data_IF_533850384482
#
_entry.id   IF_533850384482
#
_cell.length_a   1.000
_cell.length_b   1.000
_cell.length_c   1.000
_cell.angle_alpha   90.00
_cell.angle_beta   90.00
_cell.angle_gamma   90.00
#
_symmetry.space_group_name_H-M   'P 1'
#
loop_
_entity.id
_entity.type
_entity.pdbx_description
1 polymer ?
#
# COMPACT_ATOMS: atom_id res chain seq x y z
N UNK A 1 -19.42 14.30 -4.51
CA UNK A 1 -19.63 13.37 -5.47
C UNK A 1 -18.55 12.26 -5.56
N UNK A 2 -19.20 11.21 -5.59
CA UNK A 2 -17.80 10.10 -5.18
C UNK A 2 -17.86 9.53 -6.50
N UNK A 3 -16.47 9.92 -7.14
CA UNK A 3 -16.39 9.01 -8.60
C UNK A 3 -15.36 7.98 -8.68
N UNK A 4 -16.59 7.08 -8.22
CA UNK A 4 -16.54 5.71 -8.69
C UNK A 4 -15.41 4.86 -10.12
N UNK A 5 -13.56 5.11 -10.21
CA UNK A 5 -13.03 4.81 -10.88
C UNK A 5 -12.60 3.19 -10.96
N UNK A 6 -13.10 2.51 -11.69
CA UNK A 6 -12.85 1.19 -11.74
C UNK A 6 -11.58 1.08 -12.60
N UNK A 7 -10.41 -0.17 -12.69
CA UNK A 7 -9.66 -0.10 -12.85
C UNK A 7 -9.01 -0.27 -14.48
N UNK A 8 -8.80 0.73 -15.03
CA UNK A 8 -8.27 0.62 -16.04
C UNK A 8 -6.69 1.81 -16.86
N UNK A 9 -7.23 2.61 -16.19
CA UNK A 9 -6.42 3.88 -15.42
C UNK A 9 -5.52 4.08 -14.24
N UNK A 10 -4.70 3.10 -13.55
CA UNK A 10 -3.95 2.73 -12.62
C UNK A 10 -2.40 2.92 -13.16
N UNK A 11 -2.06 4.71 -13.44
CA UNK A 11 -0.60 4.73 -13.65
C UNK A 11 0.62 4.15 -12.98
N UNK A 12 1.25 2.93 -13.28
CA UNK A 12 2.12 2.57 -13.17
C UNK A 12 3.04 3.55 -12.20
N UNK A 13 3.34 2.50 -11.08
CA UNK A 13 4.42 3.03 -10.19
C UNK A 13 5.69 3.36 -10.49
N UNK A 14 6.12 2.78 -11.11
CA UNK A 14 7.48 2.18 -12.44
C UNK A 14 7.35 1.66 -13.22
N UNK A 15 6.62 2.11 -14.69
CA UNK A 15 6.59 1.77 -15.88
C UNK A 15 7.78 1.01 -16.37
N UNK A 16 9.13 1.22 -15.76
CA UNK A 16 10.69 0.53 -16.35
C UNK A 16 10.82 -0.63 -15.20
N UNK A 17 10.07 -0.71 -13.97
CA UNK A 17 9.95 -1.76 -12.59
C UNK A 17 10.19 -3.30 -13.15
N UNK A 18 11.21 -3.51 -12.13
CA UNK A 18 11.75 -5.08 -12.36
C UNK A 18 10.43 -6.00 -11.24
N UNK A 19 9.48 -5.23 -10.80
CA UNK A 19 8.69 -5.82 -10.06
C UNK A 19 7.62 -5.64 -10.23
N UNK A 20 6.68 -6.58 -10.24
CA UNK A 20 5.31 -6.88 -10.67
C UNK A 20 4.32 -7.51 -9.73
N UNK A 21 3.35 -6.55 -9.24
CA UNK A 21 2.32 -7.09 -8.01
C UNK A 21 1.43 -6.95 -8.61
N UNK A 22 0.49 -8.39 -8.32
CA UNK A 22 -0.50 -8.35 -8.68
C UNK A 22 -1.67 -8.49 -7.41
N UNK A 23 -1.95 -7.38 -7.34
CA UNK A 23 -3.22 -7.15 -5.85
C UNK A 23 -4.76 -7.03 -6.42
N UNK A 24 -5.12 -8.32 -5.80
CA UNK A 24 -6.33 -8.43 -5.42
C UNK A 24 -7.52 -8.14 -4.50
N UNK A 25 -8.62 -7.65 -4.57
CA UNK A 25 -9.51 -7.22 -3.12
C UNK A 25 -9.92 -8.88 -2.72
N UNK A 26 -10.35 -8.41 -1.24
CA UNK A 26 -10.86 -9.69 -0.45
C UNK A 26 -12.24 -10.16 -0.95
N UNK A 27 -12.11 -11.25 -1.55
CA UNK A 27 -13.50 -12.08 -1.96
C UNK A 27 -14.56 -12.25 -1.07
N UNK A 28 -15.20 -11.45 -1.16
CA UNK A 28 -16.41 -11.35 -0.79
C UNK A 28 -17.38 -12.53 -0.79
N UNK A 29 -16.96 -13.76 -0.37
CA UNK A 29 -17.48 -15.29 -0.96
C UNK A 29 -18.79 -14.97 -1.09
N UNK A 30 -19.37 -15.17 -2.14
CA UNK A 30 -20.73 -15.87 -3.12
C UNK A 30 -22.16 -15.48 -2.43
N UNK A 31 -22.80 -14.37 -3.04
CA UNK A 31 -24.18 -14.69 -3.36
C UNK A 31 -24.95 -14.29 -4.96
N UNK A 32 -23.52 -14.27 -5.64
CA UNK A 32 -24.01 -14.24 -6.95
C UNK A 32 -23.16 -14.44 -7.42
N UNK A 33 -22.93 -15.78 -8.33
CA UNK A 33 -22.76 -16.56 -9.16
C UNK A 33 -21.39 -16.09 -9.98
N UNK A 34 -20.87 -15.42 -10.21
CA UNK A 34 -19.56 -15.30 -11.03
C UNK A 34 -18.36 -14.33 -10.29
N UNK A 35 -17.73 -15.10 -9.99
CA UNK A 35 -16.37 -15.02 -9.09
C UNK A 35 -15.17 -14.32 -10.12
N UNK A 36 -15.41 -12.93 -10.58
CA UNK A 36 -14.70 -11.80 -11.07
C UNK A 36 -13.32 -12.08 -10.16
N UNK A 37 -12.38 -11.72 -9.87
CA UNK A 37 -10.90 -11.82 -9.54
C UNK A 37 -10.38 -10.60 -9.99
N UNK A 38 -10.79 -9.46 -9.19
CA UNK A 38 -10.41 -8.32 -9.87
C UNK A 38 -8.95 -7.82 -8.92
N UNK A 39 -8.39 -8.52 -10.22
CA UNK A 39 -7.09 -8.33 -9.82
C UNK A 39 -5.92 -7.38 -10.51
N UNK A 40 -5.56 -6.10 -10.19
CA UNK A 40 -5.10 -4.58 -10.60
C UNK A 40 -3.24 -5.53 -10.43
N UNK A 41 -2.23 -5.03 -11.64
CA UNK A 41 -1.53 -5.35 -11.64
C UNK A 41 -0.81 -4.09 -11.77
N UNK A 42 0.32 -3.67 -10.96
CA UNK A 42 1.27 -2.64 -10.49
C UNK A 42 2.28 -3.18 -11.17
N UNK A 43 3.32 -2.12 -11.73
CA UNK A 43 5.01 -2.16 -11.82
C UNK A 43 5.72 -1.38 -10.71
N UNK A 44 6.64 -2.30 -10.21
CA UNK A 44 7.53 -1.31 -9.43
C UNK A 44 8.79 -1.35 -9.48
N UNK A 45 10.22 -0.64 -8.72
CA UNK A 45 11.29 -1.06 -8.48
C UNK A 45 11.62 -1.56 -7.63
N UNK A 46 12.47 -2.65 -7.55
CA UNK A 46 12.65 -3.54 -6.72
C UNK A 46 13.49 -2.38 -5.74
N UNK A 47 14.48 -1.24 -5.64
CA UNK A 47 15.54 -0.76 -5.36
C UNK A 47 14.38 0.15 -4.13
N UNK A 48 13.11 0.46 -4.63
CA UNK A 48 12.36 1.63 -4.15
C UNK A 48 11.56 0.81 -3.26
N UNK A 49 11.05 -0.26 -3.61
CA UNK A 49 10.31 -1.35 -2.77
C UNK A 49 11.74 -1.69 -1.86
N UNK A 50 12.38 -1.78 -1.64
CA UNK A 50 13.98 -2.63 -0.66
C UNK A 50 14.38 -1.39 0.22
N UNK A 51 14.33 -0.35 -0.05
CA UNK A 51 14.68 0.64 0.36
C UNK A 51 13.60 1.17 1.66
N UNK A 52 12.55 1.41 0.76
CA UNK A 52 11.05 2.12 1.91
C UNK A 52 11.02 0.58 2.40
N UNK A 53 11.00 -0.40 2.36
CA UNK A 53 10.25 -1.78 3.08
C UNK A 53 11.36 -2.47 3.29
N UNK A 54 11.17 -2.95 4.85
CA UNK A 54 12.21 -4.05 5.14
C UNK A 54 11.63 -5.61 5.01
N UNK A 55 10.32 -5.38 4.74
CA UNK A 55 10.07 -6.89 4.18
C UNK A 55 9.84 -7.02 2.60
N UNK A 56 10.15 -5.91 1.67
CA UNK A 56 10.65 -6.04 0.73
C UNK A 56 12.02 -6.11 0.66
N UNK A 57 12.93 -5.75 1.17
CA UNK A 57 14.03 -5.29 1.21
C UNK A 57 14.35 -7.14 1.83
N UNK A 58 14.17 -7.95 2.58
CA UNK A 58 14.24 -9.44 2.60
C UNK A 58 13.74 -10.21 1.94
N UNK A 59 12.39 -9.75 1.49
CA UNK A 59 11.46 -10.93 0.16
C UNK A 59 12.32 -10.75 -1.24
N UNK A 60 13.19 -9.68 -1.26
CA UNK A 60 13.85 -9.63 -3.12
C UNK A 60 15.65 -9.80 -2.46
N UNK A 61 15.69 -10.38 -1.74
CA UNK A 61 17.18 -10.70 -1.53
C UNK A 61 17.25 -12.21 -2.27
N UNK A 62 18.00 -12.65 -2.85
CA UNK A 62 18.61 -14.40 -3.54
C UNK A 62 18.42 -15.24 -2.43
N UNK A 63 18.38 -15.25 -1.04
CA UNK A 63 17.93 -16.22 0.42
C UNK A 63 16.40 -16.73 -0.09
N UNK A 64 15.78 -15.85 -0.91
CA UNK A 64 14.22 -15.83 -1.12
C UNK A 64 14.06 -16.45 -2.86
N UNK A 65 13.09 -17.49 -2.87
CA UNK A 65 12.28 -17.45 -4.48
C UNK A 65 12.29 -16.26 -5.24
N UNK A 66 11.54 -15.16 -4.58
CA UNK A 66 11.60 -13.93 -5.49
C UNK A 66 12.63 -13.01 -5.54
N UNK A 67 13.93 -13.18 -4.98
CA UNK A 67 14.82 -12.36 -5.48
C UNK A 67 15.99 -13.55 -6.22
N UNK A 68 15.44 -14.43 -6.31
CA UNK A 68 16.30 -15.43 -6.94
C UNK A 68 15.97 -15.31 -8.43
N UNK A 69 14.49 -15.43 -8.31
CA UNK A 69 13.91 -14.87 -9.71
C UNK A 69 14.38 -13.78 -10.37
N UNK A 70 14.46 -12.79 -9.53
CA UNK A 70 14.76 -11.00 -9.69
C UNK A 70 15.84 -10.84 -10.23
N UNK A 71 17.05 -12.16 -9.67
CA UNK A 71 18.55 -11.57 -10.11
C UNK A 71 18.68 -12.62 -11.47
N UNK A 72 17.88 -13.60 -11.50
CA UNK A 72 18.40 -14.67 -13.13
C UNK A 72 17.70 -14.33 -14.45
N UNK A 73 16.20 -13.62 -14.03
CA UNK A 73 15.60 -13.24 -15.24
C UNK A 73 15.18 -11.79 -14.98
N UNK A 74 16.23 -10.85 -14.58
CA UNK A 74 15.90 -9.59 -13.91
C UNK A 74 13.92 -9.16 -13.61
N UNK A 75 13.26 -9.64 -13.57
CA UNK A 75 12.19 -9.62 -13.20
C UNK A 75 11.53 -10.50 -12.79
N UNK A 76 10.62 -9.66 -11.27
CA UNK A 76 10.00 -11.08 -10.59
C UNK A 76 8.06 -10.89 -10.49
N UNK A 77 7.36 -11.69 -10.47
CA UNK A 77 6.25 -11.48 -9.92
C UNK A 77 5.74 -11.91 -8.45
N UNK A 78 4.73 -11.23 -7.60
CA UNK A 78 4.53 -11.26 -6.56
C UNK A 78 3.34 -10.98 -6.02
N UNK A 79 2.37 -11.89 -5.82
CA UNK A 79 0.77 -12.03 -5.40
C UNK A 79 0.81 -11.29 -4.16
N UNK A 80 -0.30 -10.37 -3.84
CA UNK A 80 -0.54 -9.48 -2.78
C UNK A 80 -1.82 -9.55 -3.27
N UNK A 81 -2.68 -11.09 -2.14
CA UNK A 81 -4.29 -10.81 -2.04
C UNK A 81 -4.85 -10.34 -0.93
N UNK A 82 -6.59 -10.31 -0.84
CA UNK A 82 -6.92 -9.48 0.02
C UNK A 82 -6.40 -7.74 0.65
N UNK A 83 -6.31 -7.29 -0.48
CA UNK A 83 -5.54 -6.14 -0.59
C UNK A 83 -6.29 -5.26 -1.56
N UNK A 84 -6.97 -4.12 -0.69
CA UNK A 84 -7.27 -2.90 -1.67
C UNK A 84 -6.55 -2.15 -2.52
N UNK A 85 -6.46 -2.42 -3.99
CA UNK A 85 -5.77 -1.99 -4.76
C UNK A 85 -5.65 -0.20 -4.69
N UNK A 86 -6.64 0.42 -4.68
CA UNK A 86 -6.24 2.10 -4.74
C UNK A 86 -5.53 2.43 -3.23
N UNK A 87 -5.85 1.71 -2.25
CA UNK A 87 -4.66 1.75 -1.25
C UNK A 87 -3.20 1.39 -1.12
N UNK A 88 -3.19 0.26 -1.55
CA UNK A 88 -1.85 0.16 -2.22
C UNK A 88 -1.19 0.99 -2.86
N UNK A 89 -1.63 1.26 -4.37
CA UNK A 89 -1.42 1.93 -4.78
C UNK A 89 -0.40 3.35 -4.31
N UNK A 90 -1.26 4.18 -3.21
CA UNK A 90 -0.61 5.28 -2.20
C UNK A 90 0.18 4.82 -1.96
N UNK A 91 0.32 3.52 -1.19
CA UNK A 91 1.56 3.37 -0.51
C UNK A 91 2.95 3.23 -1.60
N UNK A 92 2.41 2.34 -2.54
CA UNK A 92 3.37 2.64 -3.51
C UNK A 92 4.26 3.64 -4.48
N UNK A 93 2.92 4.64 -4.11
CA UNK A 93 3.61 6.27 -4.30
C UNK A 93 4.59 6.74 -3.60
N UNK A 94 4.26 6.58 -2.44
CA UNK A 94 5.15 7.28 -1.40
C UNK A 94 6.23 6.28 -1.47
N UNK A 95 6.62 5.12 -1.05
CA UNK A 95 7.77 3.82 -1.85
C UNK A 95 8.58 4.69 -3.18
N UNK A 96 8.05 5.61 -3.94
CA UNK A 96 8.41 5.91 -4.99
C UNK A 96 8.68 7.45 -4.90
N UNK A 97 8.48 8.01 -3.94
CA UNK A 97 8.44 9.35 -3.76
C UNK A 97 7.73 10.28 -4.47
N UNK A 98 7.07 9.41 -5.47
CA UNK A 98 5.82 10.27 -5.76
C UNK A 98 4.48 10.96 -5.75
N UNK A 99 5.14 12.05 -4.56
CA UNK A 99 4.45 12.79 -3.60
C UNK A 99 3.46 13.40 -4.82
N UNK A 100 3.15 14.22 -5.50
CA UNK A 100 1.95 14.73 -6.66
C UNK A 100 1.05 13.74 -6.76
N UNK A 101 1.07 12.31 -6.69
CA UNK A 101 0.55 11.37 -6.71
C UNK A 101 -0.05 10.88 -5.47
N UNK A 102 -0.07 10.63 -4.26
CA UNK A 102 -0.23 10.87 -2.95
C UNK A 102 -1.42 11.88 -3.15
N UNK A 103 -2.56 11.73 -2.33
CA UNK A 103 -3.98 12.32 -2.24
C UNK A 103 -3.62 13.26 -1.16
N UNK A 104 -3.64 14.16 -1.20
CA UNK A 104 -4.25 15.37 -0.21
C UNK A 104 -4.56 15.09 1.26
N UNK A 105 -6.28 14.28 1.02
CA UNK A 105 -7.11 14.15 1.69
C UNK A 105 -7.24 12.33 1.21
N UNK A 106 -7.73 11.65 2.54
CA UNK A 106 -7.98 10.61 2.07
C UNK A 106 -8.90 10.08 3.42
N UNK A 107 -10.01 9.28 3.71
CA UNK A 107 -10.68 8.24 4.60
C UNK A 107 -10.76 7.84 5.24
N UNK A 108 -11.11 8.12 6.44
CA UNK A 108 -10.78 7.32 7.85
C UNK A 108 -10.38 5.27 7.58
N UNK A 109 -11.51 4.99 6.80
CA UNK A 109 -11.55 3.13 5.50
C UNK A 109 -9.48 3.47 5.37
N UNK A 110 -9.64 4.59 4.24
CA UNK A 110 -8.30 4.44 4.05
C UNK A 110 -7.07 4.16 4.82
N UNK A 111 -6.90 5.73 5.78
CA UNK A 111 -6.00 5.83 6.44
C UNK A 111 -5.82 4.20 7.32
N UNK A 112 -6.90 3.85 7.88
CA UNK A 112 -7.20 2.75 8.74
C UNK A 112 -6.46 1.55 7.69
N UNK A 113 -6.76 1.14 6.33
CA UNK A 113 -6.12 0.17 5.50
C UNK A 113 -4.55 0.59 5.58
N UNK A 114 -4.18 2.10 5.18
CA UNK A 114 -2.70 2.35 5.12
C UNK A 114 -2.18 2.07 6.09
N UNK A 115 -2.80 2.26 7.79
CA UNK A 115 -1.71 2.04 8.91
C UNK A 115 -1.59 0.69 8.91
N UNK A 116 -2.69 -0.18 8.43
CA UNK A 116 -2.11 -2.08 8.36
C UNK A 116 -0.90 -2.34 7.31
N UNK A 117 -1.09 -1.84 6.35
CA UNK A 117 -0.53 -1.83 5.25
C UNK A 117 1.05 -1.69 5.62
N UNK A 118 1.38 -0.31 6.47
CA UNK A 118 2.53 0.48 6.00
C UNK A 118 3.19 -0.57 7.78
N UNK A 119 2.39 -0.92 8.45
CA UNK A 119 2.56 -1.96 9.82
C UNK A 119 3.19 -3.02 8.67
N UNK A 120 2.47 -4.31 8.28
CA UNK A 120 2.48 -4.79 7.80
C UNK A 120 3.99 -5.05 6.70
N UNK A 121 4.22 -4.25 5.91
CA UNK A 121 5.41 -3.72 4.74
C UNK A 121 6.38 -3.15 5.96
N UNK A 122 6.18 -2.76 7.07
CA UNK A 122 7.30 -2.32 7.82
C UNK A 122 7.96 -1.35 7.12
N UNK A 123 7.25 -0.43 6.73
CA UNK A 123 7.38 1.26 5.85
C UNK A 123 7.22 1.76 6.66
N UNK A 124 7.44 2.47 8.15
CA UNK A 124 6.58 3.91 8.64
C UNK A 124 7.24 5.46 8.15
N UNK A 125 8.30 5.11 8.27
CA UNK A 125 9.27 6.24 7.41
C UNK A 125 8.53 7.00 5.85
N UNK A 126 8.46 6.44 5.51
CA UNK A 126 7.66 6.17 3.97
C UNK A 126 6.52 7.63 4.37
N UNK A 127 5.48 7.53 5.28
CA UNK A 127 4.80 8.16 5.52
C UNK A 127 4.95 9.89 5.89
N UNK A 128 6.16 9.85 5.97
CA UNK A 128 6.41 11.45 6.68
C UNK A 128 5.64 12.42 7.83
N UNK A 129 5.27 13.41 6.79
CA UNK A 129 4.09 14.37 7.26
C UNK A 129 2.88 14.14 7.12
N UNK A 130 2.45 12.68 5.90
CA UNK A 130 1.02 13.01 5.19
C UNK A 130 0.27 12.15 6.42
N UNK A 131 0.68 11.53 7.43
CA UNK A 131 -1.09 11.35 8.31
C UNK A 131 -1.42 12.66 9.28
N UNK A 132 -0.14 13.65 9.41
CA UNK A 132 -0.84 14.89 10.04
C UNK A 132 -1.42 15.72 9.50
N UNK A 133 -1.43 15.40 7.79
CA UNK A 133 -2.49 16.20 6.68
C UNK A 133 -3.67 15.65 6.88
N UNK A 134 -3.25 14.22 6.93
CA UNK A 134 -4.54 13.46 6.29
C UNK A 134 -5.42 13.50 7.75
N UNK A 135 -5.28 13.53 8.75
CA UNK A 135 -5.68 13.98 9.94
C UNK A 135 -6.63 14.83 10.43
N UNK A 136 -6.06 15.97 9.69
CA UNK A 136 -6.47 17.59 9.89
C UNK A 136 -8.27 17.80 10.08
N UNK A 137 -8.65 17.10 8.83
CA UNK A 137 -10.11 17.37 8.66
C UNK A 137 -10.55 16.68 9.89
N UNK A 138 -10.19 15.63 10.47
CA UNK A 138 -11.34 15.16 12.08
C UNK A 138 -10.62 15.68 13.01
N UNK A 139 -9.82 16.76 13.29
CA UNK A 139 -9.20 17.40 14.57
C UNK A 139 -10.78 17.72 15.56
N UNK A 140 -11.75 18.08 14.50
CA UNK A 140 -13.04 18.85 15.40
C UNK A 140 -13.94 17.69 15.71
N UNK A 141 -13.57 16.52 14.91
CA UNK A 141 -14.99 15.86 15.52
C UNK A 141 -14.64 14.61 16.55
N UNK A 142 -13.45 13.96 17.03
CA UNK A 142 -13.40 13.30 18.10
C UNK A 142 -12.59 13.98 19.31
N UNK A 143 -12.51 13.09 20.60
CA UNK A 143 -12.04 13.73 21.33
C UNK A 143 -10.56 13.40 21.24
N UNK A 144 -9.32 14.44 21.29
CA UNK A 144 -8.23 14.71 21.29
C UNK A 144 -7.42 13.77 21.76
N UNK A 145 -7.92 12.91 22.56
CA UNK A 145 -6.73 11.26 23.39
C UNK A 145 -6.85 9.88 22.49
N UNK A 146 -8.46 10.34 21.79
CA UNK A 146 -8.05 9.03 20.73
C UNK A 146 -7.36 9.44 19.73
N UNK A 147 -7.42 10.28 19.03
CA UNK A 147 -6.81 11.14 17.90
C UNK A 147 -5.14 10.47 18.41
N UNK A 148 -4.01 11.46 19.20
CA UNK A 148 -2.80 10.76 19.47
C UNK A 148 -2.48 9.80 19.62
N UNK A 149 -3.74 8.59 20.21
CA UNK A 149 -3.49 7.44 20.14
C UNK A 149 -3.22 6.76 19.13
N UNK A 150 -4.31 7.19 17.77
CA UNK A 150 -4.35 6.53 16.60
C UNK A 150 -2.77 6.94 15.48
N UNK A 151 -2.44 8.45 15.82
CA UNK A 151 -1.64 8.84 15.09
C UNK A 151 -0.06 8.06 15.99
N UNK A 152 -0.12 7.71 17.02
CA UNK A 152 0.93 7.39 18.29
C UNK A 152 0.74 5.83 17.55
N UNK A 153 0.09 4.99 17.18
CA UNK A 153 -0.21 3.54 16.70
C UNK A 153 0.25 3.68 14.70
N UNK A 154 0.19 4.27 14.19
CA UNK A 154 0.50 4.55 12.82
C UNK A 154 2.01 4.90 12.97
N UNK A 155 2.59 5.53 13.68
CA UNK A 155 3.75 6.09 13.92
C UNK A 155 4.85 4.52 14.76
N UNK A 156 3.85 4.02 15.66
CA UNK A 156 4.80 3.43 16.08
C UNK A 156 4.97 1.57 16.69
N UNK A 157 4.39 1.17 15.15
CA UNK A 157 4.10 -0.32 14.40
C UNK A 157 3.32 -1.11 15.91
N UNK A 158 2.06 -0.32 16.48
CA UNK A 158 1.90 -1.20 17.34
C UNK A 158 0.14 -0.87 17.28
N UNK A 159 -0.65 -1.98 16.63
CA UNK A 159 -1.64 -2.27 16.56
C UNK A 159 -1.97 -2.70 17.89
N UNK A 160 -2.73 -2.31 18.92
CA UNK A 160 -3.27 -3.07 19.92
C UNK A 160 -4.90 -3.67 19.47
N UNK A 161 -4.08 -5.02 19.63
CA UNK A 161 -5.57 -6.02 19.51
C UNK A 161 -5.85 -6.65 20.93
#
# INVERSE_FOLDING_TARGET
MSSTVFPGNSVDPDPNGDVTLLVSLPQVSALFGASHEMTVKYRASSKHLSLASRYFEKRLKAEWAEGKALQSDGHVEMKIPETDPQVFLILLNLMHCRTKRVPTTVTFDELTKLAILVDYYQCHEILGLYPQHWLQPWRGQTPTTYRDEIVKWIFSGRIPF
#
